data_IF_924516433662
#
_entry.id   IF_924516433662
#
_cell.length_a   1.000
_cell.length_b   1.000
_cell.length_c   1.000
_cell.angle_alpha   90.00
_cell.angle_beta   90.00
_cell.angle_gamma   90.00
#
_symmetry.space_group_name_H-M   'P 1'
#
loop_
_entity.id
_entity.type
_entity.pdbx_description
1 polymer ?
#
# COMPACT_ATOMS: atom_id res chain seq x y z
N UNK A 1 -13.95 -18.10 -1.76
CA UNK A 1 -14.32 -16.84 -0.60
C UNK A 1 -14.11 -17.97 0.67
N UNK A 2 -14.00 -17.32 1.69
CA UNK A 2 -13.79 -18.14 3.21
C UNK A 2 -15.19 -17.95 3.08
N UNK A 3 -15.55 -19.19 4.37
CA UNK A 3 -16.94 -19.66 4.85
C UNK A 3 -17.24 -18.16 5.78
N UNK A 4 -16.06 -17.46 6.13
CA UNK A 4 -16.17 -16.59 6.92
C UNK A 4 -16.88 -15.23 6.35
N UNK A 5 -16.66 -15.39 4.95
CA UNK A 5 -17.34 -14.09 4.47
C UNK A 5 -18.21 -14.41 3.71
N UNK A 6 -19.33 -15.56 3.51
CA UNK A 6 -20.19 -15.94 2.88
C UNK A 6 -21.55 -15.23 3.37
N UNK A 7 -21.85 -14.47 2.20
CA UNK A 7 -23.33 -13.84 2.78
C UNK A 7 -22.53 -12.16 2.52
N UNK A 8 -21.48 -11.89 3.02
CA UNK A 8 -20.64 -10.44 3.34
C UNK A 8 -21.15 -9.45 2.06
N UNK A 9 -21.80 -9.43 1.58
CA UNK A 9 -21.93 -8.39 -0.02
C UNK A 9 -21.33 -7.01 0.35
N UNK A 10 -20.93 -6.86 -1.24
CA UNK A 10 -20.87 -5.08 -1.03
C UNK A 10 -22.12 -4.55 -0.42
N UNK A 11 -21.87 -3.35 0.07
CA UNK A 11 -22.68 -1.90 0.45
C UNK A 11 -23.40 -1.66 -0.60
N UNK A 12 -24.74 -0.88 -0.62
CA UNK A 12 -25.12 0.04 -1.82
C UNK A 12 -24.19 1.04 -1.68
N UNK A 13 -23.83 1.69 -0.98
CA UNK A 13 -22.88 3.11 -1.58
C UNK A 13 -21.34 2.79 -1.92
N UNK A 14 -20.80 1.33 -1.63
CA UNK A 14 -19.62 0.92 -2.30
C UNK A 14 -20.24 0.58 -3.66
N UNK A 15 -21.29 0.39 -4.08
CA UNK A 15 -21.75 0.11 -5.24
C UNK A 15 -22.06 1.13 -5.93
N UNK A 16 -22.80 2.32 -5.91
CA UNK A 16 -22.68 3.68 -6.41
C UNK A 16 -21.97 4.19 -6.62
N UNK A 17 -20.91 4.14 -5.69
CA UNK A 17 -19.54 4.94 -5.39
C UNK A 17 -18.58 4.89 -6.15
N UNK A 18 -17.98 3.33 -6.53
CA UNK A 18 -17.75 2.82 -7.80
C UNK A 18 -18.34 3.20 -8.84
N UNK A 19 -19.77 2.40 -9.63
CA UNK A 19 -20.27 2.69 -10.86
C UNK A 19 -20.01 3.99 -11.54
N UNK A 20 -19.77 5.23 -10.37
CA UNK A 20 -19.82 6.90 -10.54
C UNK A 20 -18.41 7.26 -10.77
N UNK A 21 -17.26 6.18 -10.87
CA UNK A 21 -15.79 6.08 -10.77
C UNK A 21 -15.51 5.24 -11.72
N UNK A 22 -14.04 6.38 -12.50
CA UNK A 22 -13.45 5.71 -13.58
C UNK A 22 -12.00 5.21 -12.85
N UNK A 23 -11.16 3.78 -13.31
CA UNK A 23 -10.23 3.89 -12.50
C UNK A 23 -8.69 4.84 -13.10
N UNK A 24 -8.61 5.42 -14.06
CA UNK A 24 -7.72 6.32 -14.47
C UNK A 24 -7.90 7.19 -13.20
N UNK A 25 -9.14 7.94 -13.41
CA UNK A 25 -8.80 9.18 -12.88
C UNK A 25 -9.13 8.99 -11.11
N UNK A 26 -9.92 8.23 -10.86
CA UNK A 26 -9.60 7.82 -9.06
C UNK A 26 -8.65 6.89 -8.95
N UNK A 27 -8.31 5.84 -9.58
CA UNK A 27 -7.06 5.13 -8.76
C UNK A 27 -5.36 5.41 -9.50
N UNK A 28 -5.66 5.92 -10.78
CA UNK A 28 -4.30 6.35 -11.16
C UNK A 28 -3.49 7.52 -10.92
N UNK A 29 -4.96 8.24 -10.88
CA UNK A 29 -4.27 10.20 -11.08
C UNK A 29 -4.30 9.98 -9.68
N UNK A 30 -4.43 9.42 -8.95
CA UNK A 30 -4.17 9.68 -6.84
C UNK A 30 -3.03 9.95 -6.83
N UNK A 31 -2.79 11.40 -6.40
CA UNK A 31 -1.68 12.13 -6.17
C UNK A 31 -1.76 12.86 -4.86
N UNK A 32 0.00 12.46 -4.35
CA UNK A 32 0.29 12.88 -3.17
C UNK A 32 1.27 13.74 -3.28
N UNK A 33 1.89 15.13 -2.34
CA UNK A 33 2.84 16.03 -2.15
C UNK A 33 3.97 15.28 -1.64
N UNK A 34 4.98 14.82 -2.16
CA UNK A 34 6.15 14.51 -1.39
C UNK A 34 7.39 15.38 -1.49
N UNK A 35 7.91 15.73 -0.33
CA UNK A 35 8.73 16.24 0.22
C UNK A 35 9.96 15.67 0.02
N UNK A 36 10.92 15.83 -1.11
CA UNK A 36 12.20 15.27 -2.17
C UNK A 36 13.12 15.95 -1.51
N UNK A 37 13.26 16.63 -0.93
CA UNK A 37 14.71 17.04 0.13
C UNK A 37 14.83 16.38 0.91
N UNK A 38 13.89 15.78 1.82
CA UNK A 38 13.40 15.11 3.31
C UNK A 38 13.57 13.54 2.96
N UNK A 39 13.33 13.03 1.65
CA UNK A 39 13.18 11.76 1.05
C UNK A 39 15.17 11.56 0.87
N UNK A 40 15.39 12.35 -0.24
CA UNK A 40 17.08 12.57 -0.90
C UNK A 40 17.61 12.68 0.31
N UNK A 41 17.58 13.61 1.12
CA UNK A 41 18.39 13.47 2.68
C UNK A 41 18.83 12.10 3.28
N UNK A 42 17.21 11.47 3.91
CA UNK A 42 17.76 10.35 4.21
C UNK A 42 18.24 9.29 3.33
N UNK A 43 17.40 9.25 2.27
CA UNK A 43 18.70 8.57 1.46
C UNK A 43 20.23 8.36 1.88
N UNK A 44 20.26 9.14 1.36
CA UNK A 44 22.07 9.65 1.61
C UNK A 44 22.66 9.45 2.59
N UNK A 45 21.91 9.66 4.09
CA UNK A 45 21.88 9.24 4.96
C UNK A 45 22.04 7.74 5.82
N UNK A 46 21.35 7.29 4.63
CA UNK A 46 21.28 5.50 4.96
C UNK A 46 22.23 4.69 4.05
N UNK A 47 23.19 5.69 3.08
CA UNK A 47 23.78 4.92 1.97
C UNK A 47 23.04 4.31 1.00
N UNK A 48 22.33 5.02 0.56
CA UNK A 48 20.92 4.16 -0.32
C UNK A 48 22.00 4.92 -1.74
N UNK A 49 22.85 4.72 -2.46
CA UNK A 49 22.49 5.10 -4.13
C UNK A 49 21.35 4.94 -5.00
N UNK A 50 20.37 6.04 -4.12
CA UNK A 50 19.42 6.09 -5.14
C UNK A 50 18.36 7.19 -4.91
N UNK A 51 17.77 7.84 -5.72
CA UNK A 51 17.24 9.29 -5.66
C UNK A 51 15.84 9.15 -6.04
N UNK A 52 15.11 9.65 -4.90
CA UNK A 52 13.47 9.96 -5.60
C UNK A 52 13.22 11.37 -6.29
N UNK A 53 12.81 11.41 -7.20
CA UNK A 53 12.19 12.43 -8.03
C UNK A 53 10.22 12.86 -7.74
N UNK A 54 9.82 13.52 -8.31
CA UNK A 54 8.54 13.79 -8.46
C UNK A 54 8.33 14.82 -9.89
N UNK A 55 6.53 14.84 -9.96
CA UNK A 55 6.41 16.04 -10.95
C UNK A 55 6.42 17.31 -10.43
N UNK A 56 6.92 18.40 -10.81
CA UNK A 56 5.94 20.17 -9.95
C UNK A 56 4.86 19.99 -10.73
N UNK A 57 4.33 21.52 -11.06
CA UNK A 57 3.47 22.12 -11.33
C UNK A 57 2.71 22.22 -12.56
N UNK A 58 4.37 22.34 -13.36
CA UNK A 58 4.37 22.09 -14.66
C UNK A 58 4.43 20.60 -15.42
N UNK A 59 4.35 19.88 -14.89
CA UNK A 59 5.00 18.27 -15.07
C UNK A 59 6.23 18.03 -15.13
N UNK A 60 6.93 18.55 -15.16
CA UNK A 60 8.41 18.66 -14.65
C UNK A 60 9.00 17.75 -13.77
N UNK A 61 9.88 16.89 -14.47
CA UNK A 61 10.82 16.01 -13.18
C UNK A 61 11.54 16.65 -12.54
N UNK A 62 11.36 16.58 -11.33
CA UNK A 62 12.05 17.47 -10.22
C UNK A 62 12.69 16.50 -9.05
N UNK A 63 14.06 16.87 -8.48
CA UNK A 63 14.52 16.22 -7.62
C UNK A 63 15.16 16.93 -6.12
N UNK A 64 14.02 17.87 -6.24
CA UNK A 64 14.07 18.39 -4.64
C UNK A 64 12.86 19.18 -4.66
N UNK A 65 12.84 19.71 -3.48
CA UNK A 65 11.66 20.58 -3.24
C UNK A 65 10.11 19.58 -2.86
N UNK A 66 9.11 20.14 -2.82
CA UNK A 66 7.67 19.52 -2.95
C UNK A 66 7.47 19.11 -4.50
N UNK A 67 7.25 17.65 -4.70
CA UNK A 67 6.78 17.04 -6.12
C UNK A 67 5.82 15.87 -6.51
N UNK A 68 4.79 16.34 -6.97
CA UNK A 68 3.85 15.59 -6.62
C UNK A 68 4.22 13.84 -7.67
N UNK A 69 3.62 12.85 -6.87
CA UNK A 69 3.70 11.35 -6.80
C UNK A 69 2.23 10.98 -7.34
N UNK A 70 1.84 10.21 -8.06
CA UNK A 70 0.80 9.51 -8.71
C UNK A 70 1.27 8.34 -8.49
N UNK A 71 -0.48 7.73 -7.86
CA UNK A 71 -0.04 5.82 -8.06
C UNK A 71 0.15 5.48 -8.81
N UNK A 72 -0.14 6.02 -10.25
CA UNK A 72 0.60 5.39 -11.46
C UNK A 72 2.09 5.76 -11.83
N UNK A 73 2.55 6.45 -11.17
CA UNK A 73 4.17 6.36 -11.20
C UNK A 73 4.77 4.95 -10.16
N UNK A 74 3.89 4.40 -9.20
CA UNK A 74 4.64 3.26 -8.64
C UNK A 74 4.60 2.17 -9.56
N UNK A 75 5.81 1.77 -10.33
CA UNK A 75 6.14 0.99 -11.24
C UNK A 75 7.69 1.40 -11.58
N UNK A 76 8.37 -0.49 -12.04
CA UNK A 76 9.24 -0.65 -11.66
C UNK A 76 9.64 0.51 -13.45
N UNK A 77 11.42 0.84 -13.21
CA UNK A 77 11.70 1.40 -13.93
C UNK A 77 11.35 2.88 -14.13
N UNK A 78 10.08 3.13 -13.71
CA UNK A 78 9.94 4.56 -13.47
C UNK A 78 11.09 5.88 -13.35
N UNK A 79 11.12 6.99 -14.16
CA UNK A 79 11.82 7.91 -13.99
C UNK A 79 11.83 8.76 -12.42
N UNK A 80 10.78 8.58 -12.00
CA UNK A 80 10.80 8.86 -10.47
C UNK A 80 11.57 8.53 -9.47
N UNK A 81 12.36 7.29 -9.79
CA UNK A 81 12.86 6.44 -9.21
C UNK A 81 14.99 6.13 -9.13
N UNK A 82 15.82 7.09 -9.22
CA UNK A 82 17.10 6.93 -10.15
C UNK A 82 17.55 6.03 -8.94
N UNK A 83 18.70 5.41 -9.58
CA UNK A 83 19.21 4.35 -8.87
C UNK A 83 20.04 3.07 -9.68
N UNK A 84 20.86 2.16 -9.32
CA UNK A 84 21.21 0.88 -9.80
C UNK A 84 19.75 -0.15 -9.17
N UNK A 85 20.11 -0.05 -7.77
CA UNK A 85 18.65 -1.08 -7.29
C UNK A 85 17.26 -0.74 -7.12
N UNK A 86 16.78 -0.69 -8.58
CA UNK A 86 15.30 -0.34 -9.33
C UNK A 86 14.12 -0.92 -8.37
N UNK A 87 14.58 -1.76 -7.87
CA UNK A 87 13.45 -2.72 -6.74
C UNK A 87 13.31 -1.86 -5.39
N UNK A 88 14.23 -1.50 -5.34
CA UNK A 88 14.60 -0.78 -3.64
C UNK A 88 13.94 0.91 -4.40
N UNK A 89 14.43 1.78 -5.38
CA UNK A 89 13.99 2.76 -5.32
C UNK A 89 12.69 2.98 -5.53
N UNK A 90 12.02 1.53 -5.91
CA UNK A 90 10.15 1.41 -6.16
C UNK A 90 9.58 1.72 -4.58
N UNK A 91 10.55 0.59 -4.10
CA UNK A 91 9.71 0.39 -2.66
C UNK A 91 10.20 1.52 -1.72
N UNK A 92 11.18 2.55 -1.96
CA UNK A 92 10.99 3.99 -0.90
C UNK A 92 10.06 5.04 -2.05
N UNK A 93 10.03 4.41 -3.33
CA UNK A 93 8.79 5.35 -4.01
C UNK A 93 7.70 4.85 -3.16
N UNK A 94 7.14 4.30 -3.68
CA UNK A 94 6.20 3.66 -2.89
C UNK A 94 5.88 4.11 -0.73
N UNK A 95 6.64 3.88 -0.41
CA UNK A 95 7.24 4.63 0.93
C UNK A 95 6.73 6.30 0.64
N UNK A 96 7.48 6.66 -0.29
CA UNK A 96 7.31 8.06 0.02
C UNK A 96 5.61 8.47 0.00
N UNK A 97 4.86 7.98 -1.62
CA UNK A 97 3.53 8.22 -2.02
C UNK A 97 2.96 7.75 -0.13
N UNK A 98 2.87 6.54 -0.07
CA UNK A 98 2.04 6.31 1.23
C UNK A 98 2.22 7.07 2.47
N UNK A 99 3.25 7.60 2.75
CA UNK A 99 3.60 8.46 4.01
C UNK A 99 3.32 10.07 3.65
N UNK A 100 2.67 9.94 2.69
CA UNK A 100 2.15 11.63 2.26
C UNK A 100 0.92 11.74 2.01
N UNK A 101 0.40 10.75 2.18
CA UNK A 101 -0.98 10.50 1.79
C UNK A 101 -1.91 10.91 2.75
N UNK A 102 -2.85 12.21 2.93
CA UNK A 102 -3.45 12.84 3.92
C UNK A 102 -4.78 11.50 4.10
N UNK A 103 -5.37 11.11 3.07
CA UNK A 103 -6.83 10.51 3.51
C UNK A 103 -6.10 8.76 3.87
N UNK A 104 -4.91 8.97 3.96
CA UNK A 104 -4.65 6.73 4.38
C UNK A 104 -4.13 7.18 5.77
N UNK A 105 -4.31 6.12 6.58
CA UNK A 105 -3.52 6.38 7.93
C UNK A 105 -2.10 5.64 7.38
N UNK A 106 -0.94 6.66 7.30
CA UNK A 106 0.16 6.13 7.38
C UNK A 106 1.40 7.24 7.78
N UNK A 107 2.07 6.36 8.89
CA UNK A 107 3.05 7.18 9.21
C UNK A 107 4.08 7.27 8.48
N UNK A 108 4.23 8.69 7.82
CA UNK A 108 5.77 9.13 7.50
C UNK A 108 6.81 8.80 8.40
N UNK A 109 7.37 7.28 7.91
CA UNK A 109 8.30 6.62 8.37
C UNK A 109 9.38 6.06 7.72
N UNK A 110 10.75 7.00 7.34
CA UNK A 110 11.94 5.96 6.13
C UNK A 110 11.98 4.71 6.68
N UNK A 111 11.36 3.59 6.01
CA UNK A 111 12.05 2.17 5.85
C UNK A 111 13.33 2.02 6.12
N UNK A 112 13.95 1.70 7.35
CA UNK A 112 15.33 0.83 7.56
C UNK A 112 15.19 -0.22 7.19
N UNK A 113 15.49 -0.47 5.83
CA UNK A 113 15.77 -2.01 5.00
C UNK A 113 16.87 -2.35 5.07
N UNK A 114 17.93 -2.45 5.92
CA UNK A 114 18.98 -3.08 6.32
C UNK A 114 18.73 -4.42 7.54
N UNK A 115 19.42 -5.29 6.98
CA UNK A 115 18.80 -6.59 8.16
C UNK A 115 20.14 -6.35 9.45
N UNK A 116 19.94 -6.32 10.58
CA UNK A 116 20.27 -5.47 11.80
C UNK A 116 20.56 -7.36 11.97
N UNK A 117 21.03 -8.24 11.59
CA UNK A 117 21.13 -9.66 11.94
C UNK A 117 22.41 -10.28 10.76
N UNK A 118 23.05 -9.48 10.37
CA UNK A 118 24.17 -10.05 8.98
C UNK A 118 25.10 -10.75 9.44
N UNK A 119 24.85 -11.97 9.03
CA UNK A 119 25.65 -12.94 9.36
C UNK A 119 27.29 -12.94 9.33
N UNK A 120 27.67 -11.68 8.36
CA UNK A 120 29.14 -11.65 8.13
C UNK A 120 29.16 -9.78 8.48
N UNK A 121 29.90 -8.71 8.87
CA UNK A 121 30.04 -7.23 8.40
C UNK A 121 30.58 -6.92 7.19
N UNK A 122 31.18 -7.58 6.12
CA UNK A 122 31.25 -7.45 4.73
C UNK A 122 30.47 -7.60 3.98
N UNK A 123 29.42 -8.44 4.63
CA UNK A 123 27.96 -8.30 3.18
C UNK A 123 26.97 -7.64 3.49
N UNK A 124 26.53 -7.48 2.14
CA UNK A 124 25.83 -6.28 2.02
C UNK A 124 24.16 -6.17 2.59
N UNK A 125 24.13 -5.22 3.52
CA UNK A 125 22.95 -5.19 4.57
C UNK A 125 21.82 -5.33 3.78
N UNK A 126 21.49 -4.47 2.61
CA UNK A 126 20.42 -4.84 2.13
C UNK A 126 19.54 -5.83 0.79
N UNK A 127 21.15 -6.81 1.50
CA UNK A 127 20.78 -7.86 -0.08
C UNK A 127 19.80 -9.00 0.44
N UNK A 128 18.92 -9.57 1.60
CA UNK A 128 18.18 -10.06 1.67
C UNK A 128 16.67 -9.12 1.57
N UNK A 129 17.08 -8.07 1.80
CA UNK A 129 15.88 -7.19 1.29
C UNK A 129 15.37 -6.90 -0.63
N UNK A 130 16.54 -6.79 -0.68
CA UNK A 130 16.44 -6.47 -2.49
C UNK A 130 16.66 -8.34 -3.90
N UNK A 131 16.81 -9.53 -2.80
CA UNK A 131 16.34 -10.45 -3.23
C UNK A 131 14.91 -10.95 -3.39
N UNK A 132 14.45 -10.61 -2.03
CA UNK A 132 12.92 -10.55 -1.57
C UNK A 132 12.12 -9.84 -2.87
N UNK A 133 12.54 -8.64 -3.02
CA UNK A 133 11.67 -7.34 -3.62
C UNK A 133 12.16 -7.70 -5.59
N UNK A 134 13.36 -8.44 -5.70
CA UNK A 134 13.56 -8.83 -7.20
C UNK A 134 12.89 -10.00 -7.36
N UNK A 135 12.57 -10.94 -6.78
CA UNK A 135 11.54 -12.40 -6.86
C UNK A 135 10.48 -11.82 -6.61
N UNK A 136 9.75 -10.79 -6.26
CA UNK A 136 8.40 -10.36 -6.43
C UNK A 136 8.00 -9.69 -7.70
N UNK A 137 9.24 -8.70 -8.52
CA UNK A 137 9.17 -7.89 -9.61
C UNK A 137 8.84 -9.49 -10.58
N UNK A 138 9.88 -10.49 -9.97
CA UNK A 138 10.40 -11.28 -11.72
C UNK A 138 9.66 -12.35 -11.75
N UNK A 139 8.56 -12.43 -10.47
CA UNK A 139 7.89 -14.03 -10.80
C UNK A 139 6.47 -13.18 -10.60
N UNK A 140 6.55 -12.00 -10.11
CA UNK A 140 5.20 -11.29 -10.24
C UNK A 140 3.72 -12.59 -9.39
N UNK A 141 4.48 -12.81 -8.10
CA UNK A 141 4.27 -13.45 -7.04
C UNK A 141 4.77 -13.56 -5.63
N UNK A 142 4.13 -13.45 -4.66
CA UNK A 142 4.88 -13.34 -3.20
C UNK A 142 5.26 -14.23 -3.30
N UNK A 143 6.59 -14.73 -2.65
CA UNK A 143 7.35 -15.92 -2.64
C UNK A 143 6.52 -17.13 -1.16
N UNK A 144 6.61 -18.07 -1.21
CA UNK A 144 6.12 -18.98 -0.18
C UNK A 144 7.52 -19.10 0.57
N UNK A 145 6.89 -18.52 1.47
CA UNK A 145 8.11 -19.24 3.14
C UNK A 145 7.87 -20.06 2.92
N UNK A 146 9.49 -21.47 2.99
CA UNK A 146 9.37 -22.66 3.05
C UNK A 146 9.53 -23.04 4.79
N UNK A 147 8.15 -22.64 5.10
CA UNK A 147 7.64 -22.94 7.10
C UNK A 147 8.87 -22.24 7.97
N UNK A 148 8.91 -21.20 8.49
CA UNK A 148 8.98 -20.88 9.26
C UNK A 148 8.54 -18.91 9.89
N UNK A 149 7.88 -18.52 9.24
CA UNK A 149 7.58 -16.90 9.70
C UNK A 149 6.04 -16.98 10.07
N UNK A 150 6.23 -16.66 11.51
CA UNK A 150 4.78 -16.51 11.87
C UNK A 150 3.36 -16.15 11.30
N UNK A 151 4.17 -14.71 10.66
CA UNK A 151 3.15 -13.80 10.03
C UNK A 151 2.72 -14.26 8.32
N UNK A 152 3.73 -15.06 8.14
CA UNK A 152 3.67 -15.68 6.54
C UNK A 152 4.16 -14.67 5.61
N UNK A 153 4.61 -13.30 5.79
CA UNK A 153 5.28 -12.89 5.04
C UNK A 153 6.81 -12.89 5.04
N UNK A 154 6.87 -12.77 3.32
CA UNK A 154 8.56 -12.39 3.09
C UNK A 154 9.23 -11.59 4.18
N UNK A 155 10.60 -12.14 4.65
CA UNK A 155 11.56 -11.63 5.53
C UNK A 155 12.34 -10.25 4.91
N UNK A 156 12.01 -9.09 5.16
CA UNK A 156 12.09 -7.35 4.75
C UNK A 156 12.07 -7.01 5.81
N UNK A 157 13.27 -6.49 6.47
CA UNK A 157 13.58 -5.75 7.71
C UNK A 157 13.22 -4.11 7.23
N UNK A 158 12.13 -3.68 8.60
CA UNK A 158 11.80 -2.65 8.42
C UNK A 158 10.78 -1.81 7.41
N UNK A 159 9.97 -2.84 6.51
CA UNK A 159 9.35 -3.13 5.66
C UNK A 159 7.88 -3.44 6.10
N UNK A 160 7.15 -2.46 6.60
CA UNK A 160 6.13 -2.87 6.98
C UNK A 160 4.72 -3.40 6.01
N UNK A 161 3.97 -4.26 6.47
CA UNK A 161 2.57 -4.73 5.84
C UNK A 161 1.95 -3.77 4.88
N UNK A 162 1.89 -2.68 5.30
CA UNK A 162 1.23 -2.11 4.37
C UNK A 162 1.98 -1.59 2.59
N UNK A 163 3.32 -1.43 3.58
CA UNK A 163 4.13 -0.95 2.36
C UNK A 163 4.36 -2.12 1.34
N UNK A 164 4.80 -2.92 1.93
CA UNK A 164 4.81 -4.13 1.25
C UNK A 164 3.83 -4.92 0.61
N UNK A 165 2.79 -4.45 0.74
CA UNK A 165 1.24 -4.78 -0.15
C UNK A 165 1.25 -3.67 -1.33
N UNK A 166 1.61 -2.19 -1.01
CA UNK A 166 1.71 -1.24 -2.04
C UNK A 166 2.91 -1.63 -3.02
N UNK A 167 4.19 -2.13 -2.40
CA UNK A 167 4.86 -2.26 -3.58
C UNK A 167 4.51 -3.54 -4.55
N UNK A 168 3.77 -5.15 -3.54
CA UNK A 168 3.34 -5.54 -4.56
C UNK A 168 2.25 -5.47 -5.73
N UNK A 169 1.10 -4.28 -5.67
CA UNK A 169 0.34 -4.16 -6.49
C UNK A 169 1.16 -3.21 -7.53
N UNK A 170 2.38 -2.59 -7.02
CA UNK A 170 3.12 -1.61 -8.17
C UNK A 170 4.03 -2.44 -8.89
N UNK A 171 4.11 -3.27 -8.26
CA UNK A 171 5.00 -5.13 -8.91
C UNK A 171 4.00 -5.34 -9.79
N UNK A 172 2.92 -5.40 -9.66
CA UNK A 172 1.63 -6.36 -10.17
C UNK A 172 1.81 -7.43 -10.13
N UNK A 173 2.23 -8.01 -8.92
CA UNK A 173 2.05 -8.76 -8.58
C UNK A 173 0.78 -9.81 -7.77
N UNK A 174 0.36 -11.03 -7.92
CA UNK A 174 -0.47 -11.61 -7.46
C UNK A 174 -0.35 -12.03 -6.22
N UNK A 175 -1.58 -12.82 -5.79
CA UNK A 175 -1.69 -13.55 -4.02
C UNK A 175 -2.58 -14.32 -4.39
N UNK A 176 -2.95 -15.48 -3.46
CA UNK A 176 -3.73 -16.24 -3.33
C UNK A 176 -5.42 -15.64 -3.91
N UNK A 177 -5.73 -14.81 -3.05
CA UNK A 177 -6.87 -13.96 -3.46
C UNK A 177 -6.98 -13.36 -4.76
N UNK A 178 -6.36 -13.09 -5.67
CA UNK A 178 -6.07 -12.18 -6.89
C UNK A 178 -4.64 -11.56 -6.71
N UNK A 179 -4.99 -10.36 -7.52
CA UNK A 179 -4.17 -9.11 -8.02
C UNK A 179 -3.79 -8.70 -6.43
N UNK A 180 -2.57 -8.45 -6.10
CA UNK A 180 -2.14 -7.63 -4.44
C UNK A 180 -3.05 -6.39 -4.90
N UNK A 181 -3.60 -5.76 -3.57
CA UNK A 181 -4.46 -4.49 -3.15
C UNK A 181 -3.72 -4.12 -2.30
N UNK A 182 -3.76 -2.60 -2.20
CA UNK A 182 -3.17 -1.46 -0.81
C UNK A 182 -4.20 -2.07 0.36
N UNK A 183 -2.99 -2.17 1.49
CA UNK A 183 -4.11 -1.85 2.60
C UNK A 183 -3.38 -1.18 3.43
N UNK A 184 -4.43 -0.75 4.20
CA UNK A 184 -4.25 0.77 5.26
C UNK A 184 -5.27 0.06 6.40
N UNK A 185 -4.94 0.96 7.60
CA UNK A 185 -6.10 0.52 8.58
C UNK A 185 -6.97 1.29 8.85
N UNK A 186 -7.48 2.18 7.78
CA UNK A 186 -8.88 3.23 7.47
C UNK A 186 -9.72 2.18 6.80
N UNK A 187 -9.12 1.36 5.59
CA UNK A 187 -9.42 0.42 4.53
C UNK A 187 -10.53 -0.56 5.57
N UNK A 188 -9.68 -1.32 6.44
CA UNK A 188 -9.71 -1.87 7.63
C UNK A 188 -10.62 -1.89 8.39
N UNK A 189 -10.65 -0.43 8.93
CA UNK A 189 -11.80 -0.42 10.05
C UNK A 189 -13.10 -0.14 9.14
N UNK A 190 -13.02 0.56 7.69
CA UNK A 190 -14.36 0.56 6.97
C UNK A 190 -15.00 -1.11 7.09
N UNK A 191 -14.50 -2.05 6.54
CA UNK A 191 -14.87 -3.29 6.25
C UNK A 191 -15.41 -4.06 7.61
N UNK A 192 -14.80 -4.12 8.73
CA UNK A 192 -14.98 -4.14 10.19
C UNK A 192 -16.79 -3.08 10.29
N UNK A 193 -16.81 -2.07 10.01
CA UNK A 193 -17.85 -1.30 10.43
C UNK A 193 -19.06 -1.49 9.75
N UNK A 194 -18.84 -2.08 8.24
CA UNK A 194 -19.76 -2.68 7.59
C UNK A 194 -20.30 -4.04 7.74
N UNK A 195 -19.50 -4.65 8.78
CA UNK A 195 -19.60 -6.48 9.39
C UNK A 195 -18.76 -7.40 8.70
N UNK A 196 -17.36 -7.07 8.41
CA UNK A 196 -16.21 -7.74 9.08
C UNK A 196 -16.03 -8.73 9.75
N UNK A 197 -15.97 -9.84 10.11
CA UNK A 197 -15.88 -10.19 11.56
C UNK A 197 -14.37 -10.58 12.39
N UNK A 198 -13.35 -9.58 11.43
CA UNK A 198 -12.19 -9.72 12.11
C UNK A 198 -11.61 -8.38 12.41
N UNK A 199 -11.17 -8.11 13.37
CA UNK A 199 -10.86 -7.17 14.43
C UNK A 199 -8.77 -6.96 14.13
N UNK A 200 -8.22 -7.20 13.31
CA UNK A 200 -6.77 -7.13 13.39
C UNK A 200 -6.29 -5.49 13.54
N UNK A 201 -5.75 -4.94 14.39
CA UNK A 201 -4.59 -4.01 13.62
C UNK A 201 -3.79 -4.65 12.49
N UNK A 202 -4.05 -3.58 11.35
CA UNK A 202 -3.19 -3.68 10.31
C UNK A 202 -1.56 -4.28 10.29
N UNK A 203 -0.82 -3.73 11.51
CA UNK A 203 0.50 -4.74 11.76
C UNK A 203 0.26 -5.81 11.89
N UNK A 204 -0.88 -6.66 12.56
CA UNK A 204 -0.74 -8.02 12.46
C UNK A 204 -1.71 -8.91 11.61
N UNK A 205 -1.69 -8.12 10.27
CA UNK A 205 -1.92 -9.16 9.22
C UNK A 205 -1.08 -10.31 9.10
N UNK A 206 -1.61 -11.29 9.17
CA UNK A 206 -0.91 -12.34 8.57
C UNK A 206 -0.59 -12.81 7.18
N UNK A 207 -0.53 -13.43 6.20
CA UNK A 207 -0.15 -13.39 5.26
C UNK A 207 -2.00 -13.93 4.56
N UNK A 208 -2.29 -14.58 5.47
CA UNK A 208 -3.76 -15.81 4.73
C UNK A 208 -4.64 -15.05 5.15
N UNK A 209 -4.86 -13.47 6.18
CA UNK A 209 -5.62 -12.69 6.34
C UNK A 209 -5.83 -11.85 5.47
N UNK A 210 -4.32 -11.74 4.86
CA UNK A 210 -4.05 -10.37 3.08
C UNK A 210 -5.20 -11.06 2.44
N UNK A 211 -4.63 -12.54 2.06
CA UNK A 211 -5.11 -13.38 0.79
C UNK A 211 -6.72 -13.28 1.26
N UNK A 212 -6.84 -13.18 2.33
CA UNK A 212 -8.62 -12.94 2.09
C UNK A 212 -9.19 -11.94 2.17
N UNK A 213 -8.32 -10.90 2.25
CA UNK A 213 -8.66 -9.10 2.61
C UNK A 213 -8.93 -9.40 1.25
N UNK A 214 -7.92 -9.54 -0.43
CA UNK A 214 -7.72 -9.49 -1.26
C UNK A 214 -9.06 -10.68 -1.97
N UNK A 215 -9.13 -11.31 -1.86
CA UNK A 215 -9.75 -11.93 -2.00
C UNK A 215 -11.83 -11.62 -1.65
N UNK A 216 -11.78 -11.09 -0.72
CA UNK A 216 -13.08 -10.54 -0.21
C UNK A 216 -13.18 -8.85 -1.70
N UNK A 217 -12.50 -8.17 -1.51
CA UNK A 217 -12.35 -6.73 -2.78
C UNK A 217 -12.31 -7.29 -4.04
N UNK A 218 -11.63 -8.28 -4.04
CA UNK A 218 -12.22 -9.19 -5.61
C UNK A 218 -13.16 -9.62 -6.07
N UNK A 219 -13.86 -10.20 -5.02
CA UNK A 219 -15.79 -10.85 -4.93
C UNK A 219 -16.65 -9.14 -5.38
N UNK A 220 -16.10 -8.67 -4.19
CA UNK A 220 -16.76 -7.31 -4.43
C UNK A 220 -16.95 -6.66 -5.89
N UNK A 221 -15.78 -6.32 -6.15
CA UNK A 221 -15.13 -5.94 -7.45
C UNK A 221 -16.40 -6.67 -9.04
N UNK A 222 -16.19 -7.65 -8.76
CA UNK A 222 -16.94 -8.32 -9.51
C UNK A 222 -18.37 -8.83 -9.42
N UNK A 223 -18.81 -8.64 -8.45
CA UNK A 223 -20.56 -8.39 -8.49
C UNK A 223 -21.12 -7.43 -8.41
N UNK A 224 -19.69 -6.11 -8.38
CA UNK A 224 -20.02 -4.84 -8.92
C UNK A 224 -20.20 -4.47 -10.45
N UNK A 225 -19.38 -4.82 -10.61
CA UNK A 225 -18.75 -5.47 -12.41
C UNK A 225 -17.47 -3.75 -12.53
N UNK A 226 -16.87 -3.70 -11.77
CA UNK A 226 -15.86 -2.79 -11.50
C UNK A 226 -14.16 -3.48 -10.86
N UNK A 227 -13.31 -2.61 -10.60
CA UNK A 227 -11.54 -3.16 -10.29
C UNK A 227 -12.08 -2.75 -9.00
N UNK A 228 -10.99 -3.93 -7.87
CA UNK A 228 -10.64 -4.11 -6.58
C UNK A 228 -10.06 -2.56 -6.50
N UNK A 229 -9.31 -2.22 -6.75
CA UNK A 229 -8.92 -0.55 -6.68
C UNK A 229 -9.90 0.11 -6.39
N UNK A 230 -11.33 0.20 -6.98
CA UNK A 230 -11.90 1.37 -6.86
C UNK A 230 -12.99 0.80 -5.61
N UNK A 231 -12.68 -0.65 -5.18
CA UNK A 231 -13.50 -1.06 -4.03
C UNK A 231 -12.02 -0.35 -2.66
N UNK A 232 -11.35 -0.54 -2.74
CA UNK A 232 -10.58 -0.39 -1.80
C UNK A 232 -10.16 1.04 -1.74
N UNK A 233 -10.14 2.06 -2.98
CA UNK A 233 -10.10 3.40 -2.69
C UNK A 233 -11.74 3.87 -1.98
N UNK A 234 -12.67 3.54 -1.98
CA UNK A 234 -13.85 3.40 -1.33
C UNK A 234 -14.13 3.39 -0.19
N UNK A 235 -13.31 2.41 0.73
CA UNK A 235 -13.28 1.91 2.22
C UNK A 235 -12.33 2.93 2.77
N UNK A 236 -10.80 3.65 2.17
CA UNK A 236 -10.17 4.70 2.58
C UNK A 236 -10.94 5.91 2.59
N UNK A 237 -11.78 6.10 1.45
CA UNK A 237 -12.87 7.75 1.71
C UNK A 237 -13.75 7.77 2.62
N UNK A 238 -14.50 6.55 2.54
CA UNK A 238 -15.78 6.38 3.50
C UNK A 238 -15.01 6.58 4.92
N UNK A 239 -13.66 5.77 5.60
CA UNK A 239 -13.76 6.29 6.62
C UNK A 239 -13.30 7.67 6.77
N UNK A 240 -12.63 8.10 5.83
CA UNK A 240 -12.15 9.61 6.00
C UNK A 240 -13.07 10.23 5.85
N UNK A 241 -14.36 10.46 5.38
CA UNK A 241 -14.97 11.16 5.54
C UNK A 241 -15.87 11.20 6.99
N UNK A 242 -16.48 10.14 7.30
CA UNK A 242 -16.80 9.06 8.70
C UNK A 242 -15.75 10.11 9.58
N UNK A 243 -14.49 10.15 9.79
CA UNK A 243 -13.33 11.13 11.02
C UNK A 243 -13.96 12.29 10.62
N UNK A 244 -13.90 13.22 9.38
CA UNK A 244 -14.03 14.55 9.22
C UNK A 244 -15.95 14.64 9.84
N UNK A 245 -16.55 14.16 9.63
CA UNK A 245 -18.01 14.40 9.81
C UNK A 245 -17.94 14.61 11.39
N UNK A 246 -17.71 13.44 12.03
CA UNK A 246 -17.41 13.33 13.21
C UNK A 246 -16.55 14.72 14.23
N UNK A 247 -15.24 14.84 13.52
CA UNK A 247 -14.65 16.40 13.68
C UNK A 247 -15.59 17.38 14.09
N UNK A 248 -16.24 17.81 12.56
CA UNK A 248 -16.98 18.76 12.39
C UNK A 248 -18.25 18.49 13.01
N UNK A 249 -18.64 17.85 14.11
CA UNK A 249 -19.79 17.92 15.07
C UNK A 249 -20.93 17.57 14.32
N UNK A 250 -20.77 17.17 13.02
CA UNK A 250 -21.88 16.86 11.97
C UNK A 250 -23.19 15.65 12.57
N UNK A 251 -22.17 14.65 13.45
CA UNK A 251 -23.61 13.59 14.19
C UNK A 251 -22.97 13.73 15.82
N UNK A 252 -23.95 14.37 16.61
CA UNK A 252 -24.24 14.56 17.94
C UNK A 252 -24.70 12.63 18.46
N UNK A 253 -24.02 12.62 19.19
CA UNK A 253 -24.28 11.10 20.07
C UNK A 253 -24.26 9.77 18.92
N UNK A 254 -23.53 8.52 19.91
CA UNK A 254 -23.44 7.13 19.27
C UNK A 254 -24.50 6.59 19.86
N UNK A 255 -26.08 6.29 19.22
CA UNK A 255 -27.07 5.93 19.77
C UNK A 255 -26.39 4.34 19.98
N UNK A 256 -25.73 4.18 20.93
CA UNK A 256 -25.87 2.42 20.92
C UNK A 256 -27.09 1.67 21.16
N UNK A 257 -27.71 1.26 20.28
CA UNK A 257 -28.85 0.06 19.83
C UNK A 257 -29.86 0.54 19.11
#
# INVERSE_FOLDING_TARGET
>A
MSFLDEGFAPPEACVQWCQLRSYDLHVLDDGVLVDLDWWNTHLERAGHDIRLRGRNLDGAIVSHGGATVQRNDLRIDTELAEGEQKSLGLLFLCAAWQGSHKNRKAMRRFPDVKDPHLPRPEMNPVAKTLAVLDRCIKNRVVPELPNGSWSGWPDTPGVGMSLMATFLWASKASVAGGRAQLIDQFGVSTLIHEGWLEDPAVTGFTRRRYDRYVELLTSWATDIGTSPELVEMWLVQRWSARVQEARDGRLAEPTLF
#
